data_IF_918762937660
#
_entry.id   IF_918762937660
#
_cell.length_a   1.000
_cell.length_b   1.000
_cell.length_c   1.000
_cell.angle_alpha   90.00
_cell.angle_beta   90.00
_cell.angle_gamma   90.00
#
_symmetry.space_group_name_H-M   'P 1'
#
loop_
_entity.id
_entity.type
_entity.pdbx_description
1 polymer ?
#
# COMPACT_ATOMS: atom_id res chain seq x y z
N UNK A 1 9.71 -9.60 8.30
CA UNK A 1 9.36 -10.56 7.03
C UNK A 1 9.57 -12.02 6.84
N UNK A 2 10.85 -12.57 7.93
CA UNK A 2 10.67 -14.30 7.89
C UNK A 2 9.78 -15.13 8.85
N UNK A 3 8.69 -14.45 9.40
CA UNK A 3 7.75 -15.07 10.26
C UNK A 3 6.90 -15.53 8.98
N UNK A 4 6.29 -14.79 8.28
CA UNK A 4 5.46 -15.06 7.23
C UNK A 4 6.31 -16.56 6.35
N UNK A 5 6.96 -16.35 5.97
CA UNK A 5 7.59 -17.54 5.20
C UNK A 5 7.51 -19.06 6.21
N UNK A 6 8.10 -18.45 7.64
CA UNK A 6 7.75 -19.87 8.35
C UNK A 6 6.67 -20.68 8.24
N UNK A 7 5.62 -20.07 7.95
CA UNK A 7 3.99 -19.95 8.40
C UNK A 7 3.86 -21.07 7.52
N UNK A 8 3.74 -20.23 5.73
CA UNK A 8 3.53 -20.88 4.44
C UNK A 8 4.39 -22.58 4.36
N UNK A 9 5.55 -22.93 5.71
CA UNK A 9 6.38 -24.18 5.67
C UNK A 9 5.30 -25.31 6.63
N UNK A 10 4.50 -24.44 7.35
CA UNK A 10 3.56 -25.71 8.08
C UNK A 10 1.84 -25.83 7.13
N UNK A 11 1.88 -25.05 6.64
CA UNK A 11 0.64 -25.42 5.81
C UNK A 11 0.69 -26.98 5.34
N UNK A 12 -0.90 -27.51 5.74
CA UNK A 12 -0.94 -28.69 6.06
C UNK A 12 -0.99 -29.19 7.52
N UNK A 13 -0.01 -28.66 8.40
CA UNK A 13 -0.16 -29.19 9.77
C UNK A 13 -0.90 -28.81 10.68
N UNK A 14 -1.59 -27.74 10.01
CA UNK A 14 -2.26 -26.52 10.67
C UNK A 14 -4.09 -27.55 10.67
N UNK A 15 -4.40 -28.78 10.00
CA UNK A 15 -5.60 -29.70 10.15
C UNK A 15 -5.63 -30.62 11.16
N UNK A 16 -4.60 -31.11 11.96
CA UNK A 16 -4.63 -31.52 13.32
C UNK A 16 -5.06 -30.94 14.94
N UNK A 17 -6.09 -31.31 14.99
CA UNK A 17 -6.60 -30.90 16.11
C UNK A 17 -5.78 -30.56 17.33
N UNK A 18 -5.00 -31.54 17.78
CA UNK A 18 -4.19 -31.41 18.93
C UNK A 18 -3.06 -29.87 18.74
N UNK A 19 -2.84 -29.98 17.18
CA UNK A 19 -1.72 -28.69 16.55
C UNK A 19 -2.39 -27.87 17.02
N UNK A 20 -3.82 -27.17 17.09
CA UNK A 20 -4.59 -26.20 17.06
C UNK A 20 -4.57 -25.12 18.72
N UNK A 21 -4.37 -26.02 19.64
CA UNK A 21 -4.03 -24.83 20.47
C UNK A 21 -3.10 -24.95 20.67
N UNK A 22 -2.08 -25.37 20.27
CA UNK A 22 -0.37 -24.53 20.50
C UNK A 22 -0.13 -23.59 19.68
N UNK A 23 -1.31 -23.61 18.41
CA UNK A 23 -1.37 -22.73 17.24
C UNK A 23 -1.94 -21.66 17.63
N UNK A 24 -3.11 -22.16 18.58
CA UNK A 24 -4.25 -20.87 19.15
C UNK A 24 -2.93 -19.60 19.46
N UNK A 25 -2.02 -20.58 20.72
CA UNK A 25 -0.98 -19.39 21.28
C UNK A 25 0.16 -18.95 20.65
N UNK A 26 0.11 -19.41 19.67
CA UNK A 26 1.34 -18.61 18.42
C UNK A 26 0.56 -17.72 17.56
N UNK A 27 -0.76 -17.45 17.32
CA UNK A 27 -1.70 -16.59 16.39
C UNK A 27 -2.06 -15.55 17.69
N UNK A 28 -2.35 -15.56 18.39
CA UNK A 28 -2.02 -14.24 19.40
C UNK A 28 -0.47 -13.69 18.81
N UNK A 29 0.56 -14.26 19.21
CA UNK A 29 1.99 -13.78 18.88
C UNK A 29 2.25 -12.99 17.22
N UNK A 30 1.26 -13.82 16.39
CA UNK A 30 0.84 -13.49 15.16
C UNK A 30 0.19 -12.40 15.31
N UNK A 31 -0.71 -12.37 15.47
CA UNK A 31 -1.62 -11.05 15.45
C UNK A 31 -0.80 -9.42 15.75
N UNK A 32 -0.18 -10.10 16.57
CA UNK A 32 0.93 -8.65 17.41
C UNK A 32 1.76 -8.49 16.64
N UNK A 33 2.68 -9.39 16.03
CA UNK A 33 3.61 -9.03 14.74
C UNK A 33 3.03 -8.43 13.49
N UNK A 34 1.83 -8.64 13.60
CA UNK A 34 1.25 -8.07 12.21
C UNK A 34 0.62 -6.65 12.20
N UNK A 35 0.07 -6.65 13.50
CA UNK A 35 -0.16 -5.34 13.86
C UNK A 35 1.04 -4.26 14.22
N UNK A 36 2.23 -4.47 14.38
CA UNK A 36 3.20 -4.14 14.60
C UNK A 36 3.80 -3.54 13.23
N UNK A 37 3.47 -4.95 11.85
CA UNK A 37 3.74 -4.66 10.80
C UNK A 37 3.21 -3.31 9.97
N UNK A 38 1.76 -3.47 10.59
CA UNK A 38 0.91 -2.09 10.25
C UNK A 38 1.07 -0.95 10.34
N UNK A 39 1.74 -0.94 11.86
CA UNK A 39 1.91 0.68 12.08
C UNK A 39 3.17 0.75 11.71
N UNK A 40 4.45 -0.11 11.54
CA UNK A 40 5.44 0.06 10.50
C UNK A 40 4.52 0.59 9.00
N UNK A 41 4.23 0.05 8.06
CA UNK A 41 3.72 0.29 6.95
C UNK A 41 2.87 1.85 7.03
N UNK A 42 2.43 2.17 8.48
CA UNK A 42 1.65 3.18 8.22
C UNK A 42 2.40 4.27 8.35
N UNK A 43 3.76 4.06 9.36
CA UNK A 43 4.57 5.24 9.25
C UNK A 43 5.38 5.73 8.17
N UNK A 44 5.60 4.34 7.54
CA UNK A 44 6.14 4.48 6.07
C UNK A 44 5.76 5.26 5.28
N UNK A 45 4.20 5.05 5.29
CA UNK A 45 2.69 5.96 4.02
C UNK A 45 3.11 7.14 4.96
N UNK A 46 2.85 7.53 6.19
CA UNK A 46 3.08 8.78 6.48
C UNK A 46 4.23 9.92 6.52
N UNK A 47 5.17 9.36 6.69
CA UNK A 47 6.24 9.86 6.52
C UNK A 47 7.02 10.47 5.03
N UNK A 48 6.43 9.38 3.97
CA UNK A 48 7.07 9.45 2.79
C UNK A 48 6.17 9.93 2.14
N UNK A 49 4.95 9.99 2.08
CA UNK A 49 3.19 10.81 1.17
C UNK A 49 3.86 11.93 0.84
N UNK A 50 4.76 12.63 1.11
CA UNK A 50 4.78 14.07 0.31
C UNK A 50 6.32 14.11 -0.35
N UNK A 51 7.15 12.91 -0.28
CA UNK A 51 8.27 12.42 -1.32
C UNK A 51 8.27 11.18 -1.03
N UNK A 52 7.73 10.39 -1.62
CA UNK A 52 7.79 8.81 -2.06
C UNK A 52 9.53 8.82 -2.46
N UNK A 53 10.09 8.17 -1.52
CA UNK A 53 11.37 7.34 -2.05
C UNK A 53 11.07 6.70 -3.77
N UNK A 54 11.35 7.11 -4.77
CA UNK A 54 10.96 6.97 -6.20
C UNK A 54 11.91 6.07 -6.74
N UNK A 55 11.47 5.19 -7.89
CA UNK A 55 12.74 4.53 -8.42
C UNK A 55 13.20 5.17 -8.98
N UNK A 56 14.66 5.08 -9.62
CA UNK A 56 15.36 6.19 -10.97
C UNK A 56 14.60 5.82 -11.77
N UNK A 57 14.24 7.01 -12.52
CA UNK A 57 13.35 6.50 -13.95
C UNK A 57 11.88 6.78 -13.89
N UNK A 58 11.09 6.73 -12.79
CA UNK A 58 9.58 6.28 -12.40
C UNK A 58 9.34 8.46 -12.54
N UNK A 59 8.48 8.52 -13.36
CA UNK A 59 7.37 10.16 -13.74
C UNK A 59 6.74 10.29 -11.57
N UNK A 60 7.56 11.30 -11.26
CA UNK A 60 6.98 11.81 -10.00
C UNK A 60 5.52 11.19 -9.33
N UNK A 61 4.67 11.49 -10.46
CA UNK A 61 3.36 10.81 -9.92
C UNK A 61 3.22 9.44 -10.30
N UNK A 62 3.47 8.94 -11.50
CA UNK A 62 2.91 7.37 -11.55
C UNK A 62 3.97 6.68 -10.22
N UNK A 63 5.57 7.23 -10.05
CA UNK A 63 5.61 6.02 -8.82
C UNK A 63 5.40 6.70 -7.36
N UNK A 64 4.47 7.66 -6.99
CA UNK A 64 3.98 7.95 -5.92
C UNK A 64 2.54 6.89 -5.59
N UNK A 65 2.08 6.47 -6.99
CA UNK A 65 0.74 5.06 -6.99
C UNK A 65 1.30 3.81 -7.45
N UNK A 66 2.83 3.88 -7.57
CA UNK A 66 3.25 2.74 -8.03
C UNK A 66 3.72 2.13 -6.35
N UNK A 67 4.46 2.88 -5.73
CA UNK A 67 4.81 2.98 -3.93
C UNK A 67 3.45 2.65 -3.06
N UNK A 68 2.60 3.19 -3.53
CA UNK A 68 1.15 3.07 -2.54
C UNK A 68 0.74 1.45 -2.82
N UNK A 69 0.80 1.50 -4.14
CA UNK A 69 0.49 -0.02 -4.60
C UNK A 69 1.16 -1.26 -3.76
N UNK A 70 2.40 -1.21 -3.71
CA UNK A 70 3.13 -2.04 -3.00
C UNK A 70 3.08 -2.03 -1.45
N UNK A 71 2.99 -0.57 -0.87
CA UNK A 71 2.19 -0.89 0.55
C UNK A 71 0.85 -1.52 0.81
N UNK A 72 -0.16 -1.62 -0.11
CA UNK A 72 -1.02 -2.47 0.06
C UNK A 72 -0.99 -3.43 -0.27
N UNK A 73 -0.17 -4.15 -1.01
CA UNK A 73 0.43 -5.34 -1.30
C UNK A 73 1.34 -5.90 -0.06
N UNK A 74 2.21 -5.78 0.73
CA UNK A 74 2.51 -5.61 1.72
C UNK A 74 1.21 -6.06 2.58
N UNK A 75 0.52 -5.42 2.85
CA UNK A 75 -0.10 -5.79 4.24
C UNK A 75 -1.52 -6.69 3.82
N UNK A 76 -1.55 -6.82 2.78
CA UNK A 76 -2.91 -7.59 2.16
C UNK A 76 -2.80 -8.93 2.14
N UNK A 77 -1.23 -9.59 1.62
CA UNK A 77 -0.62 -10.66 1.45
C UNK A 77 -0.71 -11.43 3.43
N UNK A 78 -0.26 -10.91 4.40
CA UNK A 78 -0.85 -10.85 5.91
C UNK A 78 -1.91 -11.36 5.99
N UNK A 79 -2.82 -10.67 5.99
CA UNK A 79 -4.33 -10.46 6.11
C UNK A 79 -5.50 -11.33 5.55
N UNK A 80 -4.37 -11.73 4.21
CA UNK A 80 -5.33 -13.12 3.24
C UNK A 80 -5.01 -14.39 4.14
N UNK A 81 -3.34 -14.62 4.68
CA UNK A 81 -3.21 -15.37 4.95
C UNK A 81 -3.69 -15.68 6.57
N UNK A 82 -4.12 -15.07 7.28
CA UNK A 82 -4.81 -14.97 8.64
C UNK A 82 -6.29 -15.05 8.41
N UNK A 83 -6.72 -14.95 7.66
CA UNK A 83 -8.15 -14.97 7.11
C UNK A 83 -8.58 -16.13 6.64
N UNK A 84 -7.58 -17.14 6.22
CA UNK A 84 -7.42 -18.59 5.62
C UNK A 84 -7.11 -19.75 7.06
N UNK A 85 -6.30 -19.26 8.25
CA UNK A 85 -5.79 -19.90 9.32
C UNK A 85 -6.62 -20.30 9.88
N UNK A 86 -7.72 -19.40 10.99
CA UNK A 86 -8.61 -19.75 11.25
C UNK A 86 -9.84 -18.52 12.05
N UNK A 87 -10.86 -19.43 11.33
CA UNK A 87 -12.04 -18.44 11.74
C UNK A 87 -12.64 -17.71 13.03
N UNK A 88 -11.95 -18.76 14.03
CA UNK A 88 -12.37 -18.62 15.62
C UNK A 88 -11.77 -17.26 15.97
N UNK A 89 -10.22 -17.41 15.62
CA UNK A 89 -9.57 -16.27 15.92
C UNK A 89 -9.56 -15.09 15.45
N UNK A 90 -10.07 -14.79 14.26
CA UNK A 90 -11.11 -14.07 13.44
C UNK A 90 -12.31 -12.90 14.05
N UNK A 91 -12.61 -13.79 15.20
CA UNK A 91 -13.77 -13.60 15.95
C UNK A 91 -13.38 -13.03 17.01
N UNK A 92 -12.05 -13.16 17.57
CA UNK A 92 -11.72 -12.36 18.92
C UNK A 92 -11.52 -10.69 18.44
N UNK A 93 -11.65 -10.20 19.97
CA UNK A 93 -11.76 -8.39 19.60
C UNK A 93 -10.38 -8.28 19.35
N UNK A 94 -9.29 -8.64 19.50
CA UNK A 94 -7.65 -8.44 18.99
C UNK A 94 -7.71 -7.93 17.43
N UNK A 95 -8.38 -9.36 16.59
CA UNK A 95 -8.39 -9.47 15.44
C UNK A 95 -9.61 -8.67 14.56
N UNK A 96 -10.50 -8.20 15.60
CA UNK A 96 -11.37 -7.12 15.06
C UNK A 96 -10.74 -5.84 14.72
N UNK A 97 -10.13 -5.71 16.24
CA UNK A 97 -9.28 -4.22 16.07
C UNK A 97 -8.22 -3.66 15.02
N UNK A 98 -7.69 -5.27 14.55
CA UNK A 98 -6.37 -4.90 13.36
C UNK A 98 -7.31 -4.92 12.36
N UNK A 99 -8.62 -5.62 11.90
CA UNK A 99 -8.98 -5.86 10.81
C UNK A 99 -9.41 -4.01 10.60
N UNK A 100 -10.11 -3.79 11.58
CA UNK A 100 -10.48 -2.42 11.62
C UNK A 100 -9.22 -1.68 11.55
N UNK A 101 -8.29 -1.26 11.51
CA UNK A 101 -6.89 -0.66 11.40
C UNK A 101 -6.32 -0.67 10.21
N UNK A 102 -6.58 -2.51 9.91
CA UNK A 102 -6.03 -2.18 8.21
C UNK A 102 -6.93 -1.67 6.81
N UNK A 103 -8.74 -1.47 7.42
CA UNK A 103 -9.39 -1.37 6.49
C UNK A 103 -9.19 -0.09 6.59
N UNK A 104 -9.04 0.71 7.38
CA UNK A 104 -8.27 2.46 7.85
C UNK A 104 -7.19 2.85 6.85
N UNK A 105 -6.33 1.94 6.99
CA UNK A 105 -5.35 2.05 6.13
C UNK A 105 -5.28 1.83 4.54
N UNK A 106 -6.20 1.02 4.34
CA UNK A 106 -6.63 0.57 2.62
C UNK A 106 -7.37 2.25 2.17
N UNK A 107 -8.55 2.65 2.80
CA UNK A 107 -8.72 3.88 2.76
C UNK A 107 -8.22 4.77 2.59
N UNK A 108 -7.22 4.73 3.45
CA UNK A 108 -6.84 6.22 3.48
C UNK A 108 -5.41 6.43 2.01
N UNK A 109 -5.04 4.86 1.80
CA UNK A 109 -4.27 4.47 0.87
C UNK A 109 -4.52 4.90 -0.35
N UNK A 110 -6.19 4.59 -0.87
CA UNK A 110 -7.05 5.01 -1.92
C UNK A 110 -7.17 6.26 -2.19
N UNK A 111 -7.92 7.33 -1.10
CA UNK A 111 -8.03 8.70 -1.26
C UNK A 111 -6.74 9.12 -1.65
N UNK A 112 -5.41 9.10 -0.57
CA UNK A 112 -4.30 9.43 -1.60
C UNK A 112 -3.93 9.18 -3.08
N UNK A 113 -4.19 8.29 -3.67
CA UNK A 113 -4.26 7.91 -4.76
C UNK A 113 -5.31 8.37 -5.50
N UNK A 114 -6.24 8.25 -4.89
CA UNK A 114 -7.22 9.22 -5.82
C UNK A 114 -7.43 10.86 -5.97
N UNK A 115 -6.58 11.31 -4.85
CA UNK A 115 -5.99 12.51 -4.85
C UNK A 115 -5.07 13.32 -5.69
N UNK A 116 -4.16 12.03 -5.66
CA UNK A 116 -3.08 12.38 -7.19
C UNK A 116 -3.11 11.95 -7.89
N UNK A 117 -4.20 11.60 -8.41
CA UNK A 117 -4.87 10.89 -10.12
C UNK A 117 -5.50 12.20 -10.24
N UNK A 118 -6.27 13.09 -8.99
CA UNK A 118 -7.62 13.92 -9.65
C UNK A 118 -6.54 15.06 -9.86
N UNK A 119 -5.11 15.36 -8.97
CA UNK A 119 -4.29 17.02 -9.08
C UNK A 119 -3.46 16.20 -10.61
N UNK A 120 -3.39 15.35 -10.75
CA UNK A 120 -2.34 14.88 -12.44
C UNK A 120 -3.34 15.36 -13.64
N UNK A 121 -4.80 15.14 -13.62
CA UNK A 121 -5.54 15.30 -14.41
C UNK A 121 -6.04 16.91 -14.42
N UNK A 122 -6.25 17.71 -13.74
CA UNK A 122 -5.88 19.07 -13.71
C UNK A 122 -4.69 19.66 -14.33
N UNK A 123 -3.37 19.32 -14.00
CA UNK A 123 -2.41 19.53 -13.92
C UNK A 123 -2.17 19.28 -15.24
N UNK A 124 -2.19 18.19 -16.33
CA UNK A 124 -2.47 17.97 -17.68
C UNK A 124 -3.08 18.73 -18.27
N UNK A 125 -4.83 19.64 -18.01
CA UNK A 125 -5.70 19.74 -18.64
C UNK A 125 -4.75 21.33 -18.85
N UNK A 126 -4.42 22.24 -17.75
CA UNK A 126 -3.76 23.27 -17.95
C UNK A 126 -2.23 23.46 -18.68
N UNK A 127 -1.57 22.30 -18.43
CA UNK A 127 -0.60 22.31 -19.23
C UNK A 127 -0.80 22.13 -21.00
N UNK A 128 -1.76 21.59 -21.08
CA UNK A 128 -2.06 21.32 -22.49
C UNK A 128 -2.91 22.23 -22.82
N UNK A 129 -3.74 23.47 -22.25
CA UNK A 129 -4.34 24.93 -22.36
C UNK A 129 -3.09 25.72 -22.70
N UNK A 130 -2.21 25.62 -21.94
CA UNK A 130 -0.98 27.09 -21.97
C UNK A 130 -0.38 26.36 -23.05
N UNK A 131 -0.07 25.48 -23.46
CA UNK A 131 0.40 24.93 -24.52
C UNK A 131 -0.05 24.85 -25.96
N UNK A 132 -1.22 24.50 -25.79
CA UNK A 132 -2.21 24.93 -27.27
C UNK A 132 -1.80 26.58 -28.02
N UNK A 133 -1.91 27.53 -26.66
CA UNK A 133 -1.68 29.02 -26.66
C UNK A 133 -0.20 29.35 -27.05
N UNK A 134 0.68 28.25 -27.01
CA UNK A 134 1.84 28.97 -27.24
C UNK A 134 1.99 29.21 -28.77
N UNK A 135 2.56 30.36 -29.37
CA UNK A 135 2.77 30.61 -31.04
C UNK A 135 3.67 29.32 -31.53
N UNK A 136 2.86 28.72 -32.60
CA UNK A 136 3.71 27.71 -33.23
C UNK A 136 5.02 28.88 -34.30
N UNK A 137 4.54 29.88 -34.48
CA UNK A 137 6.27 30.26 -35.01
C UNK A 137 7.17 30.95 -34.04
N UNK A 138 8.15 30.49 -34.22
CA UNK A 138 9.25 31.06 -33.42
C UNK A 138 9.96 31.92 -34.45
N UNK A 139 10.01 33.34 -34.35
CA UNK A 139 10.99 34.09 -35.15
C UNK A 139 11.84 33.26 -35.51
N UNK A 140 12.09 33.33 -37.21
CA UNK A 140 13.45 32.79 -37.94
C UNK A 140 14.46 33.36 -37.53
N UNK A 141 16.01 32.81 -37.40
CA UNK A 141 17.20 33.90 -36.42
C UNK A 141 17.40 35.26 -37.65
N UNK A 142 16.15 35.37 -38.76
CA UNK A 142 16.55 36.30 -39.83
C UNK A 142 15.66 37.76 -40.10
N UNK A 143 14.65 37.55 -38.81
CA UNK A 143 14.39 39.24 -38.41
C UNK A 143 15.22 40.40 -37.97
N UNK A 144 16.53 40.52 -39.12
CA UNK A 144 16.86 42.04 -38.89
C UNK A 144 16.40 42.89 -40.37
N UNK A 145 15.73 43.75 -40.47
CA UNK A 145 15.58 44.48 -41.65
C UNK A 145 15.02 45.79 -40.97
#
# INVERSE_FOLDING_TARGET
>A
AATFKLLDSFEGLLERDVIAADIEKKHVDLLRAYAEDLKEVNDIFISNKDSPVLSKNAAPMSGAVAWVGGLVRRIEEPMAKLRAGSKVIMETEEAKEINKLYNSMIGAMEEYKDGKFSAWCEEISETSDARLKLPLLRPGPNASG
#
